data_IF_800954487032
#
_entry.id   IF_800954487032
#
_cell.length_a   1.000
_cell.length_b   1.000
_cell.length_c   1.000
_cell.angle_alpha   90.00
_cell.angle_beta   90.00
_cell.angle_gamma   90.00
#
_symmetry.space_group_name_H-M   'P 1'
#
loop_
_entity.id
_entity.type
_entity.pdbx_description
1 polymer ?
#
# COMPACT_ATOMS: atom_id res chain seq x y z
N UNK A 1 2.23 6.66 -51.62
CA UNK A 1 2.24 5.59 -51.61
C UNK A 1 2.73 4.91 -52.86
N UNK A 2 4.27 4.42 -52.81
CA UNK A 2 5.17 3.59 -53.56
C UNK A 2 6.20 3.70 -53.71
N UNK A 3 7.29 3.05 -52.46
CA UNK A 3 8.51 3.49 -52.49
C UNK A 3 9.55 2.03 -51.42
N UNK A 4 8.57 1.35 -51.08
CA UNK A 4 9.61 0.24 -50.49
C UNK A 4 9.52 -1.34 -51.17
N UNK A 5 9.23 -1.14 -52.51
CA UNK A 5 9.70 -2.52 -52.92
C UNK A 5 11.29 -2.77 -54.33
N UNK A 6 11.99 -2.00 -54.12
CA UNK A 6 12.91 -1.61 -54.57
C UNK A 6 14.00 -2.56 -54.02
N UNK A 7 13.92 -2.37 -52.66
CA UNK A 7 15.02 -2.96 -51.57
C UNK A 7 15.34 -4.64 -51.46
N UNK A 8 13.77 -4.84 -51.19
CA UNK A 8 13.72 -6.29 -50.57
C UNK A 8 14.44 -7.60 -51.87
N UNK A 9 14.09 -7.13 -53.18
CA UNK A 9 14.71 -8.32 -54.19
C UNK A 9 16.07 -8.18 -54.83
N UNK A 10 16.64 -6.80 -53.75
CA UNK A 10 18.26 -6.68 -54.50
C UNK A 10 19.20 -8.07 -52.96
N UNK A 11 18.51 -8.02 -52.32
CA UNK A 11 18.79 -8.77 -51.33
C UNK A 11 19.01 -10.42 -51.30
N UNK A 12 17.60 -11.00 -51.83
CA UNK A 12 17.31 -12.30 -52.07
C UNK A 12 18.19 -12.89 -53.17
N UNK A 13 18.85 -12.61 -54.06
CA UNK A 13 19.41 -12.94 -55.25
C UNK A 13 21.22 -13.29 -55.00
N UNK A 14 21.75 -12.22 -54.03
CA UNK A 14 23.00 -12.39 -53.82
C UNK A 14 23.22 -13.96 -52.57
N UNK A 15 22.39 -13.97 -51.67
CA UNK A 15 22.31 -15.41 -50.97
C UNK A 15 22.41 -16.56 -51.94
N UNK A 16 21.78 -17.25 -52.84
CA UNK A 16 21.70 -18.28 -53.56
C UNK A 16 22.86 -18.60 -54.52
N UNK A 17 23.94 -17.69 -55.01
CA UNK A 17 24.93 -17.77 -56.09
C UNK A 17 26.22 -18.01 -55.32
N UNK A 18 26.32 -17.99 -54.07
CA UNK A 18 27.80 -18.66 -53.40
C UNK A 18 27.30 -19.56 -52.69
N UNK A 19 26.69 -20.31 -52.67
CA UNK A 19 26.94 -21.85 -52.21
C UNK A 19 26.89 -23.12 -53.29
N UNK A 20 27.85 -23.15 -54.42
CA UNK A 20 28.13 -23.98 -54.86
C UNK A 20 29.47 -24.45 -55.20
N UNK A 21 30.63 -23.86 -54.55
CA UNK A 21 32.06 -23.66 -54.94
C UNK A 21 32.67 -24.49 -53.07
N UNK A 22 33.37 -25.30 -53.16
CA UNK A 22 34.32 -25.53 -51.80
C UNK A 22 34.58 -24.28 -50.99
N UNK A 23 35.20 -23.23 -51.42
CA UNK A 23 35.71 -21.97 -51.12
C UNK A 23 34.56 -21.57 -50.21
N UNK A 24 33.19 -21.31 -50.69
CA UNK A 24 32.19 -20.55 -50.38
C UNK A 24 31.31 -21.47 -49.51
N UNK A 25 31.65 -23.08 -48.81
CA UNK A 25 31.32 -23.23 -47.48
C UNK A 25 32.03 -23.25 -46.74
N UNK A 26 33.82 -23.04 -46.79
CA UNK A 26 34.28 -22.65 -45.78
C UNK A 26 34.67 -21.40 -45.55
N UNK A 27 34.19 -20.18 -46.20
CA UNK A 27 34.12 -18.51 -45.80
C UNK A 27 32.61 -18.91 -45.58
N UNK A 28 31.26 -19.06 -45.20
CA UNK A 28 30.49 -19.17 -44.94
C UNK A 28 30.58 -19.80 -43.37
N UNK A 29 31.17 -20.81 -43.08
CA UNK A 29 31.38 -21.28 -41.92
C UNK A 29 32.41 -20.27 -40.79
N UNK A 30 33.62 -19.93 -41.71
CA UNK A 30 34.44 -18.71 -40.87
C UNK A 30 33.65 -17.46 -40.67
N UNK A 31 32.76 -16.90 -41.22
CA UNK A 31 32.03 -16.03 -41.40
C UNK A 31 31.00 -16.18 -40.09
N UNK A 32 30.41 -17.14 -39.97
CA UNK A 32 29.49 -17.54 -39.28
C UNK A 32 29.79 -17.94 -37.50
N UNK A 33 31.40 -18.82 -37.71
CA UNK A 33 32.09 -18.33 -36.50
C UNK A 33 32.73 -17.24 -35.88
N UNK A 34 33.38 -16.28 -36.99
CA UNK A 34 33.37 -14.75 -36.69
C UNK A 34 32.18 -13.94 -35.88
N UNK A 35 31.01 -14.44 -36.40
CA UNK A 35 30.11 -13.38 -35.67
C UNK A 35 29.69 -14.59 -34.44
N UNK A 36 30.11 -15.62 -33.96
CA UNK A 36 29.64 -16.04 -32.95
C UNK A 36 30.36 -15.56 -31.97
N UNK A 37 31.86 -15.37 -32.10
CA UNK A 37 32.94 -14.67 -31.42
C UNK A 37 32.77 -13.17 -30.71
N UNK A 38 32.09 -12.47 -31.22
CA UNK A 38 31.92 -11.04 -30.80
C UNK A 38 31.20 -10.99 -29.69
N UNK A 39 30.21 -11.86 -29.50
CA UNK A 39 29.39 -11.74 -27.98
C UNK A 39 29.30 -11.59 -26.79
N UNK A 40 31.31 -12.03 -26.43
CA UNK A 40 31.60 -12.02 -25.14
C UNK A 40 32.74 -11.48 -24.81
N UNK A 41 32.27 -9.90 -25.22
CA UNK A 41 32.65 -8.98 -24.06
C UNK A 41 32.36 -7.66 -24.37
N UNK A 42 31.28 -7.27 -23.53
CA UNK A 42 31.11 -5.68 -22.74
C UNK A 42 29.84 -5.89 -23.05
N UNK A 43 28.91 -5.83 -21.88
CA UNK A 43 27.96 -5.00 -20.80
C UNK A 43 27.11 -4.19 -22.06
N UNK A 44 25.80 -5.31 -21.52
CA UNK A 44 24.55 -4.93 -21.34
C UNK A 44 23.64 -5.92 -20.82
N UNK A 45 23.49 -6.09 -19.24
CA UNK A 45 23.13 -6.63 -18.42
C UNK A 45 21.86 -5.78 -17.98
N UNK A 46 20.77 -5.81 -19.29
CA UNK A 46 19.36 -5.25 -18.93
C UNK A 46 19.01 -5.94 -19.92
N UNK A 47 17.89 -6.62 -19.05
CA UNK A 47 16.07 -7.05 -18.83
C UNK A 47 16.54 -8.70 -19.89
N UNK A 48 15.74 -9.94 -19.58
CA UNK A 48 15.17 -10.40 -18.64
C UNK A 48 14.95 -11.83 -18.35
N UNK A 49 15.44 -11.88 -17.48
CA UNK A 49 15.61 -13.59 -17.40
C UNK A 49 13.66 -13.95 -16.26
N UNK A 50 13.07 -14.51 -17.19
CA UNK A 50 12.01 -15.17 -16.35
C UNK A 50 12.56 -16.37 -15.78
N UNK A 51 13.08 -16.82 -14.59
CA UNK A 51 13.09 -17.95 -14.27
C UNK A 51 12.86 -17.95 -12.42
N UNK A 52 11.61 -17.72 -12.64
CA UNK A 52 11.00 -18.67 -11.11
C UNK A 52 10.43 -20.00 -11.76
N UNK A 53 10.87 -21.16 -11.34
CA UNK A 53 9.66 -22.34 -11.45
C UNK A 53 8.97 -21.81 -10.36
N UNK A 54 8.08 -21.37 -10.47
CA UNK A 54 6.38 -21.07 -9.83
C UNK A 54 5.51 -21.89 -10.48
N UNK A 55 5.01 -23.24 -9.81
CA UNK A 55 3.84 -23.82 -10.04
C UNK A 55 2.64 -23.01 -10.16
N UNK A 56 1.98 -22.53 -10.89
CA UNK A 56 1.10 -22.00 -10.98
C UNK A 56 -0.68 -22.75 -11.01
N UNK A 57 -0.49 -23.27 -9.34
CA UNK A 57 -1.48 -22.95 -8.44
C UNK A 57 -2.62 -21.93 -8.48
N UNK A 58 -3.45 -22.62 -9.37
CA UNK A 58 -4.47 -21.77 -9.32
C UNK A 58 -5.03 -21.87 -7.95
N UNK A 59 -4.45 -21.72 -6.94
CA UNK A 59 -4.91 -21.58 -5.27
C UNK A 59 -5.10 -20.16 -5.41
N UNK A 60 -6.05 -19.41 -5.76
CA UNK A 60 -6.40 -17.82 -5.13
C UNK A 60 -5.41 -16.98 -5.14
N UNK A 61 -5.12 -16.06 -6.10
CA UNK A 61 -4.22 -14.66 -5.69
C UNK A 61 -3.92 -14.61 -4.66
N UNK A 62 -3.03 -15.12 -3.73
CA UNK A 62 -2.72 -14.52 -2.13
C UNK A 62 -1.78 -13.43 -2.68
N UNK A 63 -2.18 -12.26 -2.09
CA UNK A 63 -1.79 -11.19 -1.73
C UNK A 63 -0.66 -10.87 -1.38
N UNK A 64 0.36 -10.65 -1.31
CA UNK A 64 1.11 -10.32 -0.07
C UNK A 64 1.02 -9.35 0.92
N UNK A 65 -0.17 -8.69 0.16
CA UNK A 65 -0.38 -7.36 0.90
C UNK A 65 -2.12 -7.24 1.13
N UNK A 66 -2.22 -6.35 2.33
CA UNK A 66 -3.95 -6.35 2.91
C UNK A 66 -4.02 -4.89 2.84
N UNK A 67 -5.24 -4.00 3.59
CA UNK A 67 -5.53 -2.35 3.72
C UNK A 67 -6.01 -2.67 4.78
N UNK A 68 -5.47 -1.32 5.42
CA UNK A 68 -5.50 -0.82 6.60
C UNK A 68 -6.76 0.75 6.38
N UNK A 69 -8.13 0.98 6.72
CA UNK A 69 -8.88 1.92 6.11
C UNK A 69 -8.86 2.48 7.92
N UNK A 70 -8.60 3.78 8.09
CA UNK A 70 -8.87 4.62 9.23
C UNK A 70 -9.01 5.98 9.38
N UNK A 71 -10.04 5.79 10.05
CA UNK A 71 -10.49 7.44 10.67
C UNK A 71 -10.75 7.64 11.76
N UNK A 72 -10.53 8.93 12.23
CA UNK A 72 -10.07 9.91 13.84
C UNK A 72 -10.86 10.52 14.49
N UNK A 73 -11.32 10.41 15.66
CA UNK A 73 -12.32 11.62 15.61
C UNK A 73 -11.13 12.12 17.61
N UNK A 74 -10.68 13.47 17.17
CA UNK A 74 -10.90 13.98 16.49
C UNK A 74 -9.84 13.80 14.79
N UNK A 75 -10.08 14.25 13.72
CA UNK A 75 -9.44 14.03 12.82
C UNK A 75 -8.01 15.00 13.10
N UNK A 76 -7.28 14.92 11.68
CA UNK A 76 -5.64 15.59 11.65
C UNK A 76 -5.20 14.56 12.94
N UNK A 77 -5.01 13.29 12.77
CA UNK A 77 -4.52 12.64 13.73
C UNK A 77 -3.11 11.70 13.05
N UNK A 78 -2.18 12.23 13.16
CA UNK A 78 -0.49 11.48 12.34
C UNK A 78 -0.99 9.37 12.74
N UNK A 79 -0.55 9.56 11.26
CA UNK A 79 -0.68 7.68 11.28
C UNK A 79 0.42 6.93 11.60
N UNK A 80 0.44 6.08 12.26
CA UNK A 80 2.07 5.15 11.91
C UNK A 80 1.52 3.59 12.20
N UNK A 81 2.36 2.78 10.93
CA UNK A 81 2.35 1.53 11.36
C UNK A 81 3.89 1.20 11.24
N UNK A 82 3.87 0.05 12.08
CA UNK A 82 5.21 -0.47 12.67
C UNK A 82 6.53 1.10 12.33
N UNK A 83 6.30 1.96 13.17
CA UNK A 83 6.96 3.16 13.10
C UNK A 83 6.85 3.74 12.11
N UNK A 84 6.62 3.42 10.76
CA UNK A 84 6.75 4.76 9.54
C UNK A 84 5.10 4.79 9.56
N UNK A 85 5.64 6.31 8.95
CA UNK A 85 4.70 7.33 9.02
C UNK A 85 3.99 7.37 7.65
N UNK A 86 2.25 6.96 7.66
CA UNK A 86 1.94 7.11 6.99
C UNK A 86 0.85 8.19 6.17
N UNK A 87 0.64 9.07 6.89
CA UNK A 87 -0.14 10.16 6.75
C UNK A 87 -1.04 10.70 7.87
N UNK A 88 -1.75 11.43 7.64
CA UNK A 88 -3.05 12.36 8.58
C UNK A 88 -3.76 12.02 7.96
N UNK A 89 -4.94 11.52 9.31
CA UNK A 89 -6.74 11.65 8.92
C UNK A 89 -6.94 12.70 8.98
N UNK A 90 -8.52 13.00 7.90
CA UNK A 90 -8.84 14.27 7.39
C UNK A 90 -10.80 14.20 8.06
N UNK A 91 -11.52 15.27 8.11
CA UNK A 91 -12.73 14.99 8.43
C UNK A 91 -13.59 14.34 7.07
N UNK A 92 -12.82 15.12 5.82
CA UNK A 92 -13.65 14.19 4.70
C UNK A 92 -13.76 12.68 3.99
N UNK A 93 -12.62 12.01 4.45
CA UNK A 93 -11.94 11.12 3.72
C UNK A 93 -11.02 10.28 4.69
N UNK A 94 -11.36 9.20 4.62
CA UNK A 94 -10.61 7.93 5.30
C UNK A 94 -9.21 7.68 5.31
N UNK A 95 -7.94 7.65 5.87
CA UNK A 95 -6.83 7.38 5.44
C UNK A 95 -7.00 5.54 5.19
N UNK A 96 -6.83 5.38 3.84
CA UNK A 96 -6.61 4.37 2.97
C UNK A 96 -4.93 3.79 3.09
N UNK A 97 -4.45 3.05 3.76
CA UNK A 97 -3.54 2.31 3.45
C UNK A 97 -3.08 0.87 2.40
N UNK A 98 -2.43 0.43 2.19
CA UNK A 98 -1.76 -0.13 2.06
C UNK A 98 -0.70 -1.24 2.78
N UNK A 99 -0.73 -2.09 3.52
CA UNK A 99 0.47 -2.99 4.16
C UNK A 99 0.87 -4.31 3.67
N UNK A 100 2.20 -4.76 4.15
CA UNK A 100 2.62 -5.90 4.04
C UNK A 100 1.00 -7.08 4.74
N UNK A 101 0.94 -8.50 4.33
CA UNK A 101 0.29 -9.23 5.32
C UNK A 101 0.64 -9.98 6.53
N UNK A 102 0.05 -10.18 7.51
CA UNK A 102 0.53 -10.12 9.07
C UNK A 102 0.47 -9.33 9.89
N UNK A 103 1.63 -9.19 10.44
CA UNK A 103 1.39 -8.80 12.51
C UNK A 103 1.68 -7.02 12.06
N UNK A 104 0.95 -6.01 12.49
CA UNK A 104 1.18 -4.60 12.33
C UNK A 104 1.00 -3.54 13.88
N UNK A 105 1.76 -3.02 13.80
CA UNK A 105 1.90 -2.28 15.16
C UNK A 105 1.13 -0.93 14.60
N UNK A 106 0.08 -0.88 14.78
CA UNK A 106 -0.98 0.71 14.73
C UNK A 106 -0.33 1.71 15.90
N UNK A 107 0.02 3.14 15.41
CA UNK A 107 0.22 3.72 16.35
C UNK A 107 -0.64 5.20 15.98
N UNK A 108 -1.19 5.90 16.86
CA UNK A 108 -1.85 7.24 15.93
C UNK A 108 -2.17 8.23 16.90
N UNK A 109 -0.75 9.51 16.78
CA UNK A 109 -0.78 10.22 17.19
C UNK A 109 -1.28 11.54 17.07
N UNK A 110 -1.90 12.85 18.33
CA UNK A 110 -2.57 13.83 17.51
C UNK A 110 -2.01 14.50 19.21
N UNK A 111 -1.70 15.87 18.80
CA UNK A 111 -1.64 16.81 19.68
C UNK A 111 -2.60 17.38 20.67
N UNK A 112 -1.99 17.05 21.84
CA UNK A 112 -3.00 17.36 23.12
C UNK A 112 -4.11 15.70 23.32
N UNK A 113 -3.80 14.83 22.68
CA UNK A 113 -4.73 13.79 23.10
C UNK A 113 -3.66 12.80 23.25
N UNK A 114 -4.15 11.79 23.90
CA UNK A 114 -3.76 10.55 24.50
C UNK A 114 -3.19 9.73 23.17
N UNK A 115 -1.96 8.67 23.08
CA UNK A 115 -1.76 8.52 21.74
C UNK A 115 -2.84 6.95 22.13
N UNK A 116 -2.72 6.47 20.80
CA UNK A 116 -3.34 5.19 20.55
C UNK A 116 -2.57 4.22 19.94
N UNK A 117 -2.52 2.77 20.63
CA UNK A 117 -1.99 1.79 20.33
C UNK A 117 -2.72 0.39 19.87
N UNK A 118 -2.23 -0.20 19.13
CA UNK A 118 -3.21 -1.09 18.85
C UNK A 118 -2.57 -2.14 17.43
N UNK A 119 -1.94 -3.56 18.18
CA UNK A 119 -1.83 -4.50 17.10
C UNK A 119 -2.85 -5.27 16.41
N UNK A 120 -2.51 -5.31 15.11
CA UNK A 120 -3.85 -5.47 14.38
C UNK A 120 -2.93 -7.02 13.46
N UNK A 121 -3.69 -8.00 12.97
CA UNK A 121 -3.24 -8.75 12.12
C UNK A 121 -4.09 -8.80 10.52
N UNK A 122 -3.51 -8.62 9.38
CA UNK A 122 -4.05 -8.74 8.82
C UNK A 122 -3.90 -9.58 7.35
N UNK A 123 -5.29 -10.05 7.14
CA UNK A 123 -4.99 -11.10 5.84
C UNK A 123 -4.88 -11.15 4.19
N UNK A 124 -4.08 -11.67 3.63
CA UNK A 124 -3.93 -11.29 2.44
C UNK A 124 -4.82 -10.79 1.61
N UNK A 125 -4.98 -9.62 0.90
CA UNK A 125 -6.13 -9.02 0.05
C UNK A 125 -7.07 -8.57 0.82
N UNK A 126 -7.26 -8.51 2.72
CA UNK A 126 -8.35 -8.06 3.46
C UNK A 126 -8.20 -6.47 3.59
N UNK A 127 -9.17 -5.75 4.14
CA UNK A 127 -9.24 -4.53 4.60
C UNK A 127 -10.03 -4.53 5.72
N UNK A 128 -9.26 -3.83 6.87
CA UNK A 128 -9.29 -4.10 7.82
C UNK A 128 -9.75 -2.76 8.44
N UNK A 129 -10.86 -1.91 8.98
CA UNK A 129 -11.18 -0.96 8.97
C UNK A 129 -10.99 -0.28 10.27
N UNK A 130 -11.15 1.10 10.74
CA UNK A 130 -10.61 1.17 12.24
C UNK A 130 -11.18 2.95 12.55
N UNK A 131 -11.85 2.84 13.32
CA UNK A 131 -12.87 4.16 13.78
C UNK A 131 -12.81 4.35 14.93
N UNK A 132 -11.59 5.16 15.41
CA UNK A 132 -10.87 5.60 16.76
C UNK A 132 -11.38 7.15 17.37
N UNK A 133 -11.79 6.86 18.38
CA UNK A 133 -11.89 8.16 18.81
C UNK A 133 -11.03 8.29 20.30
N UNK A 134 -10.31 9.07 20.30
CA UNK A 134 -8.98 9.89 20.61
C UNK A 134 -9.37 10.46 21.98
N UNK A 135 -8.95 9.82 23.20
CA UNK A 135 -9.13 10.56 24.19
C UNK A 135 -7.92 12.01 24.70
N UNK A 136 -9.22 13.03 25.24
CA UNK A 136 -8.01 14.17 25.17
C UNK A 136 -7.26 14.01 26.73
N UNK A 137 -5.91 14.07 26.52
CA UNK A 137 -5.08 14.30 27.66
C UNK A 137 -4.79 15.36 28.08
N UNK A 138 -6.01 15.65 28.96
CA UNK A 138 -6.53 17.26 30.03
C UNK A 138 -6.03 16.60 31.08
N UNK A 139 -4.73 17.08 31.56
CA UNK A 139 -4.81 17.43 33.12
C UNK A 139 -5.21 18.42 33.93
N UNK A 140 -6.22 17.49 34.96
CA UNK A 140 -7.40 18.05 35.69
C UNK A 140 -6.23 18.76 36.64
N UNK A 141 -5.83 20.22 37.15
CA UNK A 141 -5.17 20.76 37.51
C UNK A 141 -5.80 21.40 39.09
N UNK A 142 -7.27 20.38 39.27
CA UNK A 142 -7.91 20.30 40.24
C UNK A 142 -8.49 19.00 40.81
N UNK A 143 -6.75 18.60 41.57
CA UNK A 143 -6.80 17.34 42.12
C UNK A 143 -7.79 16.75 43.07
N UNK A 144 -8.33 17.86 43.51
CA UNK A 144 -9.52 17.61 45.08
C UNK A 144 -10.76 18.55 44.86
N UNK A 145 -11.54 17.85 43.64
CA UNK A 145 -12.79 18.29 43.58
C UNK A 145 -13.48 17.34 43.35
N UNK A 146 -13.20 16.08 43.80
CA UNK A 146 -14.49 15.01 43.87
C UNK A 146 -15.88 15.47 44.20
N UNK A 147 -16.63 15.40 43.74
CA UNK A 147 -17.78 15.87 44.24
C UNK A 147 -17.78 15.28 45.42
N UNK A 148 -18.56 16.02 46.79
CA UNK A 148 -19.02 15.00 47.92
C UNK A 148 -19.92 14.33 47.35
N UNK A 149 -19.77 13.14 47.14
CA UNK A 149 -20.95 11.92 47.06
C UNK A 149 -21.75 12.26 48.26
N UNK A 150 -22.86 13.75 48.17
CA UNK A 150 -23.76 13.82 48.46
C UNK A 150 -25.26 13.08 47.91
N UNK A 151 -25.79 11.52 48.80
CA UNK A 151 -26.61 11.06 48.35
C UNK A 151 -27.25 11.44 47.29
N UNK A 152 -27.49 10.76 45.97
CA UNK A 152 -28.55 11.30 45.33
C UNK A 152 -29.58 11.19 45.88
N UNK A 153 -30.66 12.77 45.90
CA UNK A 153 -31.74 12.87 46.65
C UNK A 153 -32.75 11.47 46.50
N UNK A 154 -33.13 10.71 47.58
CA UNK A 154 -33.75 9.51 47.30
C UNK A 154 -35.45 10.24 46.20
N UNK A 155 -35.11 9.32 44.82
CA UNK A 155 -36.05 10.07 44.05
C UNK A 155 -37.24 10.44 44.21
N UNK A 156 -37.71 10.91 44.52
CA UNK A 156 -39.30 11.97 44.44
C UNK A 156 -38.73 12.15 43.29
N UNK A 157 -39.41 11.81 41.76
CA UNK A 157 -39.43 12.27 40.57
C UNK A 157 -39.96 13.92 40.39
N UNK A 158 -39.00 14.76 40.50
CA UNK A 158 -39.15 16.11 40.10
C UNK A 158 -38.07 16.30 39.06
N UNK A 159 -37.89 16.09 37.43
CA UNK A 159 -37.25 16.69 37.01
C UNK A 159 -36.61 17.98 37.34
N UNK A 160 -35.55 18.33 37.53
CA UNK A 160 -35.06 19.93 37.95
C UNK A 160 -35.19 20.17 36.79
N UNK A 161 -35.96 21.45 36.28
CA UNK A 161 -36.24 22.15 35.00
C UNK A 161 -35.05 23.22 34.96
N UNK A 162 -34.32 23.05 35.51
CA UNK A 162 -33.10 23.91 35.24
C UNK A 162 -31.84 23.50 34.79
N UNK A 163 -31.39 22.00 35.13
CA UNK A 163 -30.55 21.18 34.45
C UNK A 163 -30.30 21.40 33.09
N UNK A 164 -29.81 22.46 32.56
CA UNK A 164 -29.74 22.58 31.31
C UNK A 164 -27.73 21.89 31.32
N UNK A 165 -27.12 21.12 31.16
CA UNK A 165 -26.02 20.33 31.48
C UNK A 165 -26.03 20.13 29.61
N UNK A 166 -24.53 19.93 29.15
CA UNK A 166 -24.64 19.71 27.81
C UNK A 166 -25.30 18.01 27.81
N UNK A 167 -25.86 17.96 26.66
CA UNK A 167 -26.34 16.34 26.54
C UNK A 167 -24.97 15.88 25.76
N UNK A 168 -24.28 15.28 25.99
CA UNK A 168 -23.24 14.47 25.75
C UNK A 168 -23.12 13.66 24.31
N UNK A 169 -23.69 13.68 23.74
CA UNK A 169 -23.64 12.94 22.17
C UNK A 169 -22.70 12.55 21.99
N UNK A 170 -22.55 11.55 21.98
CA UNK A 170 -20.72 10.24 21.20
C UNK A 170 -20.99 10.81 19.70
N UNK A 171 -19.30 11.19 19.58
CA UNK A 171 -19.40 11.37 18.30
C UNK A 171 -19.49 10.14 16.97
N UNK A 172 -20.13 10.36 16.40
CA UNK A 172 -20.54 9.63 15.43
C UNK A 172 -19.84 10.06 14.17
N UNK A 173 -19.60 8.90 13.25
CA UNK A 173 -18.79 9.09 11.91
C UNK A 173 -19.89 9.61 10.84
N UNK A 174 -19.47 10.80 10.65
CA UNK A 174 -20.59 11.55 9.56
C UNK A 174 -20.97 10.61 8.44
N UNK A 175 -22.26 10.58 8.06
CA UNK A 175 -23.01 9.94 7.11
C UNK A 175 -23.15 10.87 5.85
N UNK A 176 -22.20 10.96 4.92
CA UNK A 176 -21.97 11.83 3.70
C UNK A 176 -23.23 11.40 2.75
#
# INVERSE_FOLDING_TARGET
>A
MQDTNRVSQTYGVLYMQFNQNNAGRILSALLILLTAAILISGCTDILFEPSESGSGSLAGAYSDYGYIQIWTCPSGASVYVNGEYLGETTDVDDLFVQVGSGSHKLEIYKQGYEPYLEYLYISPGETVARDIFLENNYYNPYPDSDPVWTPAPTWTWEPDPTYSGPVYVAPTRPIY
#
